data_IF_792117286990
#
_entry.id   IF_792117286990
#
_cell.length_a   1.000
_cell.length_b   1.000
_cell.length_c   1.000
_cell.angle_alpha   90.00
_cell.angle_beta   90.00
_cell.angle_gamma   90.00
#
_symmetry.space_group_name_H-M   'P 1'
#
loop_
_entity.id
_entity.type
_entity.pdbx_description
1 polymer ?
#
# COMPACT_ATOMS: atom_id res chain seq x y z
N UNK A 1 -2.21 8.56 -8.19
CA UNK A 1 -2.85 9.65 -8.91
C UNK A 1 -4.04 10.17 -8.00
N UNK A 2 -4.10 11.06 -7.63
CA UNK A 2 -4.62 12.10 -6.71
C UNK A 2 -5.75 13.02 -7.23
N UNK A 3 -7.47 12.03 -7.10
CA UNK A 3 -8.29 13.19 -7.06
C UNK A 3 -9.34 13.18 -6.68
N UNK A 4 -9.64 14.56 -6.28
CA UNK A 4 -10.78 15.12 -5.26
C UNK A 4 -9.94 15.06 -3.92
N UNK A 5 -9.26 16.20 -3.79
CA UNK A 5 -8.80 17.27 -2.92
C UNK A 5 -7.68 16.31 -1.65
N UNK A 6 -7.16 15.39 -1.54
CA UNK A 6 -6.77 14.83 -0.33
C UNK A 6 -5.38 14.42 -1.64
N UNK A 7 -4.32 14.63 -1.02
CA UNK A 7 -3.10 14.08 -1.37
C UNK A 7 -2.30 12.97 -0.34
N UNK A 8 -2.17 11.90 -0.55
CA UNK A 8 -1.29 10.70 0.00
C UNK A 8 -0.31 10.67 -0.74
N UNK A 9 0.85 10.69 0.38
CA UNK A 9 2.71 10.16 0.17
C UNK A 9 2.49 9.08 0.54
N UNK A 10 3.25 8.13 -0.65
CA UNK A 10 3.77 6.84 -0.14
C UNK A 10 5.25 7.12 -0.18
N UNK A 11 5.58 6.79 1.27
CA UNK A 11 7.18 6.60 1.45
C UNK A 11 8.07 5.71 0.75
N UNK A 12 8.63 5.33 0.17
CA UNK A 12 9.13 3.82 -0.24
C UNK A 12 9.75 3.42 1.06
N UNK A 13 9.66 2.33 0.91
CA UNK A 13 9.37 1.07 1.75
C UNK A 13 10.20 0.93 1.70
N UNK A 14 11.26 0.80 3.23
CA UNK A 14 12.65 0.76 3.66
C UNK A 14 13.83 -0.03 2.92
N UNK A 15 15.15 0.20 2.52
CA UNK A 15 16.20 -0.61 1.98
C UNK A 15 16.31 -1.45 1.83
N UNK A 16 17.58 -2.10 1.16
CA UNK A 16 17.29 -3.66 0.83
C UNK A 16 17.38 -4.85 1.99
N UNK A 17 16.33 -5.68 2.21
CA UNK A 17 16.62 -6.31 3.56
C UNK A 17 15.22 -6.56 4.45
N UNK A 18 14.73 -5.04 4.37
CA UNK A 18 14.02 -5.08 5.51
C UNK A 18 12.76 -5.79 5.17
N UNK A 19 11.50 -5.50 6.31
CA UNK A 19 9.87 -6.06 6.61
C UNK A 19 9.30 -5.49 5.28
N UNK A 20 8.26 -6.17 4.64
CA UNK A 20 8.29 -5.68 3.80
C UNK A 20 6.58 -5.04 4.48
N UNK A 21 6.98 -3.75 4.88
CA UNK A 21 6.27 -2.75 5.57
C UNK A 21 6.29 -1.58 4.73
N UNK A 22 5.21 -0.35 4.77
CA UNK A 22 4.67 0.77 4.38
C UNK A 22 4.46 1.97 4.70
N UNK A 23 4.65 2.96 5.30
CA UNK A 23 4.32 3.82 6.11
C UNK A 23 3.85 5.08 5.03
N UNK A 24 2.61 5.22 5.30
CA UNK A 24 1.81 5.98 4.82
C UNK A 24 1.46 7.51 5.76
N UNK A 25 1.45 8.52 4.64
CA UNK A 25 0.83 9.76 5.33
C UNK A 25 0.05 10.18 4.60
N UNK A 26 -1.13 11.06 5.27
CA UNK A 26 -2.07 11.25 4.91
C UNK A 26 -2.00 12.90 4.88
N UNK A 27 -1.64 13.87 3.56
CA UNK A 27 -1.26 15.18 4.51
C UNK A 27 -2.56 16.27 3.47
N UNK A 28 -3.06 16.93 4.51
CA UNK A 28 -4.23 18.36 3.97
C UNK A 28 -3.18 18.86 2.89
N UNK A 29 -3.71 19.91 2.10
CA UNK A 29 -3.59 20.50 0.90
C UNK A 29 -2.03 21.99 1.97
N UNK A 30 -2.65 21.93 2.55
CA UNK A 30 -1.49 23.39 3.30
C UNK A 30 -0.23 21.74 3.63
N UNK A 31 0.03 20.84 3.51
CA UNK A 31 1.20 19.94 4.24
C UNK A 31 1.00 19.45 5.52
N UNK A 32 -0.01 19.80 6.28
CA UNK A 32 -0.38 19.57 7.38
C UNK A 32 -0.68 17.93 7.39
N UNK A 33 0.11 17.19 7.98
CA UNK A 33 -0.25 15.67 8.56
C UNK A 33 -1.78 15.46 9.26
N UNK A 34 -2.50 14.79 8.84
CA UNK A 34 -3.49 14.54 8.94
C UNK A 34 -4.03 13.28 9.66
N UNK A 35 -3.21 12.24 9.29
CA UNK A 35 -3.20 10.63 9.91
C UNK A 35 -2.11 9.78 9.43
N UNK A 36 -1.45 9.65 9.71
CA UNK A 36 -0.03 8.09 9.71
C UNK A 36 -0.65 6.47 9.55
N UNK A 37 0.13 6.00 9.14
CA UNK A 37 -0.33 4.37 9.08
C UNK A 37 0.59 3.94 8.71
N UNK A 38 1.44 2.37 9.46
CA UNK A 38 2.91 1.92 8.98
C UNK A 38 1.50 0.67 8.92
N UNK A 39 1.65 0.32 7.35
CA UNK A 39 0.47 -1.15 6.93
C UNK A 39 1.78 -2.21 6.03
N UNK A 40 1.64 -3.69 7.32
CA UNK A 40 2.51 -4.45 7.03
C UNK A 40 1.55 -4.81 5.77
N UNK A 41 2.73 -5.24 4.94
CA UNK A 41 2.55 -5.92 3.55
C UNK A 41 2.53 -8.02 3.72
N UNK A 42 3.06 -7.92 4.63
CA UNK A 42 3.40 -9.79 5.08
C UNK A 42 4.31 -10.41 4.19
N UNK A 43 5.73 -9.84 4.43
CA UNK A 43 6.76 -10.72 3.38
C UNK A 43 7.92 -10.44 3.96
N UNK A 44 8.56 -11.83 3.68
CA UNK A 44 10.43 -11.30 3.47
C UNK A 44 10.96 -10.99 1.87
N UNK A 45 11.55 -9.82 2.18
CA UNK A 45 12.09 -9.45 1.04
C UNK A 45 11.72 -7.92 0.69
N UNK A 46 12.49 -7.91 -0.50
CA UNK A 46 12.33 -5.97 -1.28
C UNK A 46 10.72 -5.80 -1.89
N UNK A 47 9.92 -4.82 -1.14
CA UNK A 47 8.55 -4.87 -2.03
C UNK A 47 8.44 -3.40 -2.40
N UNK A 48 8.33 -3.83 -3.78
CA UNK A 48 7.94 -2.07 -4.36
C UNK A 48 6.36 -2.44 -4.27
N UNK A 49 6.28 -1.20 -3.22
CA UNK A 49 4.67 -0.79 -3.15
C UNK A 49 3.95 -0.03 -4.30
N UNK A 50 3.08 -0.43 -4.70
CA UNK A 50 1.87 -0.50 -5.44
C UNK A 50 0.95 0.95 -5.12
N UNK A 51 0.44 1.46 -6.50
CA UNK A 51 -0.37 2.39 -6.02
C UNK A 51 -1.60 2.33 -5.17
N UNK A 52 -1.71 3.07 -3.93
CA UNK A 52 -3.14 2.99 -2.98
C UNK A 52 -4.14 3.92 -3.88
N UNK A 53 -5.31 3.13 -3.76
CA UNK A 53 -6.39 3.98 -3.49
C UNK A 53 -7.37 3.91 -1.58
N UNK A 54 -8.10 5.08 -1.29
CA UNK A 54 -8.75 5.34 -0.73
C UNK A 54 -10.44 5.37 -0.85
N UNK A 55 -11.14 4.26 -0.24
CA UNK A 55 -12.51 5.12 -0.26
C UNK A 55 -13.28 5.85 0.59
N UNK A 56 -14.46 6.12 0.02
CA UNK A 56 -15.01 7.30 0.71
C UNK A 56 -15.53 7.38 2.03
N UNK A 57 -15.53 5.53 2.52
CA UNK A 57 -15.48 5.50 3.82
C UNK A 57 -14.43 5.55 4.66
N UNK A 58 -13.13 6.05 4.25
CA UNK A 58 -11.95 5.50 4.68
C UNK A 58 -11.13 4.62 4.67
N UNK A 59 -11.79 3.55 3.80
CA UNK A 59 -10.65 2.57 3.61
C UNK A 59 -9.48 2.50 2.75
N UNK A 60 -8.47 2.06 3.31
CA UNK A 60 -7.28 2.18 2.37
C UNK A 60 -7.48 0.60 1.33
N UNK A 61 -6.91 0.86 0.40
CA UNK A 61 -6.94 -0.31 -1.09
C UNK A 61 -5.75 -0.53 -1.56
N UNK A 62 -4.98 -1.76 -1.35
CA UNK A 62 -4.03 -2.27 -2.28
C UNK A 62 -3.67 -3.11 -2.88
N UNK A 63 -3.41 -2.99 -4.16
CA UNK A 63 -2.94 -4.58 -3.78
C UNK A 63 -1.58 -5.19 -3.38
N UNK A 64 -1.11 -6.24 -3.40
CA UNK A 64 -0.18 -7.00 -3.03
C UNK A 64 0.79 -7.03 -3.99
N UNK A 65 2.57 -6.60 -3.64
CA UNK A 65 3.42 -6.40 -4.21
C UNK A 65 3.51 -7.64 -5.17
N UNK A 66 3.99 -8.00 -6.70
CA UNK A 66 3.94 -8.47 -7.27
C UNK A 66 4.82 -10.13 -6.90
N UNK A 67 6.24 -9.50 -6.11
CA UNK A 67 6.74 -10.30 -5.29
C UNK A 67 5.95 -10.95 -4.50
N UNK A 68 5.23 -10.89 -3.68
CA UNK A 68 4.78 -11.65 -2.68
C UNK A 68 3.08 -12.51 -3.04
N UNK A 69 2.89 -12.34 -4.83
CA UNK A 69 1.67 -12.99 -5.13
C UNK A 69 1.66 -14.87 -5.25
N UNK A 70 1.56 -14.96 -5.29
CA UNK A 70 1.29 -16.88 -5.41
C UNK A 70 1.34 -17.46 -6.49
N UNK A 71 2.29 -17.74 -7.26
CA UNK A 71 2.43 -18.75 -8.42
C UNK A 71 1.23 -19.28 -8.27
N UNK A 72 -0.04 -18.85 -9.86
CA UNK A 72 -1.22 -19.54 -9.98
C UNK A 72 -0.56 -21.24 -11.10
N UNK A 73 0.43 -21.21 -11.65
CA UNK A 73 0.91 -22.60 -13.01
C UNK A 73 1.60 -22.21 -11.54
N UNK A 74 2.87 -23.89 -12.52
CA UNK A 74 4.20 -24.38 -12.43
C UNK A 74 5.12 -23.61 -12.97
N UNK A 75 4.64 -22.49 -13.97
CA UNK A 75 6.08 -22.03 -14.47
C UNK A 75 6.82 -20.46 -13.92
N UNK A 76 5.12 -19.86 -13.45
CA UNK A 76 5.43 -18.65 -12.67
C UNK A 76 4.96 -17.80 -13.12
N UNK A 77 4.54 -18.19 -14.63
CA UNK A 77 3.71 -16.79 -15.72
C UNK A 77 2.26 -16.42 -15.05
N UNK A 78 1.24 -16.92 -14.20
CA UNK A 78 0.51 -16.59 -13.61
C UNK A 78 0.31 -16.38 -12.23
N UNK A 79 0.13 -14.88 -11.77
CA UNK A 79 0.67 -15.11 -10.46
C UNK A 79 -1.00 -14.74 -10.04
N UNK A 80 -1.59 -14.58 -8.49
CA UNK A 80 -2.54 -14.30 -7.86
C UNK A 80 -3.06 -13.10 -8.32
N UNK A 81 -4.39 -12.51 -7.74
CA UNK A 81 -4.33 -10.60 -7.79
C UNK A 81 -4.61 -9.74 -6.54
N UNK A 82 -3.81 -10.07 -5.66
CA UNK A 82 -4.68 -10.23 -3.96
C UNK A 82 -4.61 -8.66 -3.94
N UNK A 83 -6.05 -8.40 -3.50
CA UNK A 83 -6.37 -7.24 -2.81
C UNK A 83 -6.25 -7.06 -1.58
N UNK A 84 -5.58 -6.08 -0.51
CA UNK A 84 -6.13 -6.13 0.67
C UNK A 84 -6.55 -4.30 1.08
N UNK A 85 -7.09 -5.06 2.32
CA UNK A 85 -7.87 -3.17 2.87
C UNK A 85 -7.85 -3.00 4.64
N UNK A 86 -7.94 -2.24 4.59
CA UNK A 86 -7.92 -1.42 6.23
C UNK A 86 -8.93 -0.66 6.37
N UNK A 87 -9.74 -1.36 6.76
CA UNK A 87 -11.63 -0.54 6.62
C UNK A 87 -10.93 0.74 7.89
N UNK A 88 -12.24 1.72 7.22
CA UNK A 88 -12.07 3.09 8.35
C UNK A 88 -11.10 3.60 8.69
N UNK A 89 -9.48 3.53 8.09
CA UNK A 89 -8.47 4.09 8.59
C UNK A 89 -8.16 5.62 9.07
N UNK A 90 -9.60 6.33 8.55
CA UNK A 90 -9.95 7.71 8.73
C UNK A 90 -11.24 8.47 9.93
N UNK A 91 -11.24 7.42 10.77
CA UNK A 91 -12.65 7.57 11.50
C UNK A 91 -11.92 8.25 12.27
#
# INVERSE_FOLDING_TARGET
MARARTAYAALPNGGSGQQCSQDLELASRSGNSCAKWTLDLGGSGTCDALELRLGLDGTILQRLPFELESNRDGMGRTKTCTLRFWPTALK
#
